data_IF_296381864470
#
_entry.id   IF_296381864470
#
_cell.length_a   1.000
_cell.length_b   1.000
_cell.length_c   1.000
_cell.angle_alpha   90.00
_cell.angle_beta   90.00
_cell.angle_gamma   90.00
#
_symmetry.space_group_name_H-M   'P 1'
#
loop_
_entity.id
_entity.type
_entity.pdbx_description
1 polymer ?
#
# COMPACT_ATOMS: atom_id res chain seq x y z
N UNK A 1 -18.50 1.19 -9.36
CA UNK A 1 -17.59 2.17 -8.91
C UNK A 1 -16.25 1.62 -9.61
N UNK A 2 -15.23 2.26 -9.85
CA UNK A 2 -14.07 1.80 -10.32
C UNK A 2 -12.86 2.19 -9.42
N UNK A 3 -12.21 0.77 -9.10
CA UNK A 3 -10.75 1.14 -8.57
C UNK A 3 -9.59 0.99 -9.33
N UNK A 4 -8.62 1.72 -9.29
CA UNK A 4 -7.78 1.32 -9.71
C UNK A 4 -6.95 0.71 -8.86
N UNK A 5 -6.47 -0.69 -8.69
CA UNK A 5 -5.52 -1.57 -8.27
C UNK A 5 -3.94 -1.18 -8.81
N UNK A 6 -3.24 -0.66 -7.78
CA UNK A 6 -1.49 -0.19 -8.55
C UNK A 6 -0.31 -0.90 -7.73
N UNK A 7 0.77 -1.30 -8.00
CA UNK A 7 1.81 -1.85 -7.70
C UNK A 7 2.96 -1.78 -8.62
N UNK A 8 4.19 -1.81 -7.78
CA UNK A 8 5.44 -1.24 -8.35
C UNK A 8 6.35 -2.35 -7.27
N UNK A 9 7.41 -2.70 -8.69
CA UNK A 9 8.71 -3.14 -8.67
C UNK A 9 9.49 -1.85 -8.63
N UNK A 10 10.20 -1.54 -7.85
CA UNK A 10 11.45 -0.35 -7.61
C UNK A 10 13.19 -1.00 -7.57
N UNK A 11 14.01 -0.01 -7.79
CA UNK A 11 15.32 -0.82 -8.03
C UNK A 11 15.68 -0.82 -6.35
N UNK A 12 14.81 -0.37 -5.29
CA UNK A 12 15.00 -0.20 -3.98
C UNK A 12 13.92 0.77 -3.06
N UNK A 13 13.81 0.55 -1.77
CA UNK A 13 13.05 1.36 -1.03
C UNK A 13 13.20 2.87 -0.69
N UNK A 14 14.31 3.88 -1.43
CA UNK A 14 13.97 4.99 -1.20
C UNK A 14 13.39 5.74 -2.11
N UNK A 15 12.26 6.28 -1.46
CA UNK A 15 11.39 7.48 -2.33
C UNK A 15 11.32 8.23 -2.95
N UNK A 16 12.75 8.74 -2.85
CA UNK A 16 13.32 9.76 -3.64
C UNK A 16 14.54 9.44 -4.42
N UNK A 17 15.30 8.36 -4.48
CA UNK A 17 16.52 7.63 -5.39
C UNK A 17 16.18 6.72 -6.24
N UNK A 18 15.54 6.11 -5.96
CA UNK A 18 14.90 4.92 -6.48
C UNK A 18 14.24 4.64 -7.18
N UNK A 19 14.00 4.08 -8.41
CA UNK A 19 13.29 4.09 -9.75
C UNK A 19 12.54 2.71 -9.66
N UNK A 20 11.20 3.35 -10.26
CA UNK A 20 10.11 1.90 -10.60
C UNK A 20 10.77 1.03 -11.83
N UNK A 21 10.91 0.15 -11.79
CA UNK A 21 11.46 -1.36 -12.69
C UNK A 21 10.04 -1.90 -13.49
N UNK A 22 9.17 -1.93 -12.51
CA UNK A 22 7.81 -2.56 -12.89
C UNK A 22 6.39 -1.92 -12.69
N UNK A 23 5.03 -1.40 -13.30
CA UNK A 23 3.89 -1.22 -13.03
C UNK A 23 3.18 -2.71 -13.83
N UNK A 24 2.74 -2.68 -12.17
CA UNK A 24 1.63 -3.52 -12.27
C UNK A 24 0.17 -2.56 -12.13
N UNK A 25 -0.88 -2.89 -13.60
CA UNK A 25 -1.97 -1.66 -12.57
C UNK A 25 -3.60 -2.62 -13.25
N UNK A 26 -4.43 -2.61 -12.53
CA UNK A 26 -5.35 -2.97 -12.99
C UNK A 26 -6.81 -2.31 -12.55
N UNK A 27 -7.92 -2.20 -13.39
CA UNK A 27 -8.89 -1.51 -13.22
C UNK A 27 -9.80 -2.53 -13.09
N UNK A 28 -10.69 -2.30 -11.88
CA UNK A 28 -11.70 -2.87 -11.29
C UNK A 28 -13.14 -2.47 -11.52
N UNK A 29 -13.66 -3.47 -11.50
CA UNK A 29 -15.14 -2.96 -11.19
C UNK A 29 -16.00 -3.79 -10.09
N UNK A 30 -16.18 -2.95 -9.15
CA UNK A 30 -16.59 -3.49 -7.94
C UNK A 30 -18.31 -3.96 -8.03
N UNK A 31 -18.70 -3.48 -8.86
CA UNK A 31 -20.05 -4.48 -8.90
C UNK A 31 -20.39 -5.26 -9.93
N UNK A 32 -19.37 -5.54 -11.28
CA UNK A 32 -18.79 -7.21 -11.93
C UNK A 32 -18.29 -7.64 -11.25
N UNK A 33 -17.04 -7.50 -10.00
CA UNK A 33 -16.69 -7.81 -9.32
C UNK A 33 -15.38 -8.59 -10.36
N UNK A 34 -14.97 -7.67 -11.12
CA UNK A 34 -14.26 -8.49 -12.60
C UNK A 34 -12.85 -7.47 -12.72
N UNK A 35 -11.87 -7.59 -13.31
CA UNK A 35 -10.90 -6.58 -13.85
C UNK A 35 -11.20 -6.13 -15.31
N UNK A 36 -11.88 -5.09 -15.57
CA UNK A 36 -12.51 -4.24 -16.76
C UNK A 36 -10.64 -3.82 -17.81
N UNK A 37 -9.36 -3.80 -17.25
CA UNK A 37 -8.30 -3.36 -17.73
C UNK A 37 -7.34 -3.80 -16.69
N UNK A 38 -6.58 -4.66 -17.35
CA UNK A 38 -5.09 -5.00 -16.58
C UNK A 38 -3.54 -4.53 -17.82
N UNK A 39 -2.82 -3.95 -16.82
CA UNK A 39 -1.65 -3.47 -17.18
C UNK A 39 -0.45 -4.01 -16.87
N UNK A 40 0.82 -4.97 -17.61
CA UNK A 40 1.53 -5.13 -16.94
C UNK A 40 2.63 -4.58 -17.75
N UNK A 41 3.73 -3.94 -17.06
CA UNK A 41 4.82 -3.30 -18.07
C UNK A 41 6.14 -2.93 -17.26
N UNK A 42 7.04 -3.34 -17.95
CA UNK A 42 8.67 -3.19 -17.31
C UNK A 42 9.35 -1.91 -17.85
N UNK A 43 9.80 -1.20 -16.50
CA UNK A 43 10.45 0.29 -16.26
C UNK A 43 11.47 0.11 -17.20
N UNK A 44 12.27 0.73 -17.92
CA UNK A 44 13.70 0.64 -18.61
C UNK A 44 13.99 1.81 -17.48
N UNK A 45 15.17 1.38 -16.18
CA UNK A 45 15.61 2.85 -15.70
C UNK A 45 16.30 3.84 -15.73
N UNK A 46 16.35 4.82 -15.30
CA UNK A 46 17.96 5.84 -15.91
C UNK A 46 19.01 6.05 -15.34
N UNK A 47 19.98 5.59 -16.18
CA UNK A 47 21.49 6.03 -15.54
C UNK A 47 21.60 4.62 -14.45
N UNK A 48 20.67 3.52 -14.52
CA UNK A 48 21.19 2.52 -13.78
C UNK A 48 21.66 1.01 -14.80
N UNK A 49 22.72 0.43 -14.59
CA UNK A 49 23.39 -0.79 -15.18
C UNK A 49 23.50 -1.39 -14.19
N UNK A 50 23.18 -1.83 -13.50
CA UNK A 50 22.52 -3.34 -12.82
C UNK A 50 21.99 -3.15 -11.23
N UNK A 51 20.81 -3.99 -11.12
CA UNK A 51 20.17 -4.32 -9.86
C UNK A 51 21.09 -4.61 -8.95
N UNK A 52 20.38 -4.55 -8.06
CA UNK A 52 21.04 -5.10 -6.25
C UNK A 52 20.62 -6.78 -6.68
N UNK A 53 21.61 -7.61 -5.72
CA UNK A 53 21.07 -8.86 -5.59
C UNK A 53 19.97 -9.23 -4.63
N UNK A 54 19.55 -8.10 -4.34
CA UNK A 54 18.28 -8.47 -3.00
C UNK A 54 17.09 -8.10 -4.26
N UNK A 55 17.32 -7.16 -4.81
CA UNK A 55 16.06 -6.53 -5.79
C UNK A 55 15.87 -7.66 -6.58
N UNK A 56 16.54 -8.38 -7.69
CA UNK A 56 16.95 -9.38 -8.18
C UNK A 56 16.08 -10.62 -7.72
N UNK A 57 16.72 -10.95 -6.53
CA UNK A 57 16.30 -12.05 -5.53
C UNK A 57 14.50 -11.52 -5.41
N UNK A 58 14.34 -10.49 -5.33
CA UNK A 58 12.88 -10.74 -4.64
C UNK A 58 11.70 -10.56 -5.82
N UNK A 59 12.31 -9.78 -6.39
CA UNK A 59 11.17 -9.61 -8.08
C UNK A 59 11.67 -10.25 -9.24
N UNK A 60 12.69 -11.61 -8.94
CA UNK A 60 13.32 -12.13 -10.32
C UNK A 60 13.59 -11.40 -11.37
N UNK A 61 13.37 -9.72 -11.41
CA UNK A 61 13.62 -8.84 -12.69
C UNK A 61 15.16 -8.91 -12.63
N UNK A 62 16.10 -8.96 -13.70
CA UNK A 62 17.57 -8.82 -14.18
C UNK A 62 17.40 -7.57 -15.24
N UNK A 63 18.13 -7.21 -15.39
CA UNK A 63 18.91 -5.72 -15.82
C UNK A 63 18.28 -5.98 -17.16
N UNK A 64 19.12 -6.97 -17.43
CA UNK A 64 18.66 -7.38 -19.30
C UNK A 64 16.97 -7.75 -19.56
N UNK A 65 16.46 -8.10 -18.34
CA UNK A 65 15.26 -8.10 -19.15
C UNK A 65 14.50 -6.98 -19.32
N UNK A 66 14.66 -5.64 -18.13
CA UNK A 66 14.78 -4.26 -18.57
C UNK A 66 14.97 -3.27 -19.70
N UNK A 67 16.44 -4.12 -20.21
CA UNK A 67 16.65 -3.26 -21.30
C UNK A 67 15.75 -4.26 -22.78
N UNK A 68 15.84 -5.21 -22.69
CA UNK A 68 15.03 -5.83 -23.59
C UNK A 68 13.89 -5.47 -23.84
N UNK A 69 13.22 -5.85 -22.77
CA UNK A 69 11.21 -5.51 -22.87
C UNK A 69 11.08 -4.26 -22.22
N UNK A 70 11.67 -3.30 -20.85
CA UNK A 70 11.43 -2.07 -20.37
C UNK A 70 11.02 -1.03 -21.60
N UNK A 71 10.39 -0.09 -21.24
CA UNK A 71 10.03 0.97 -21.80
C UNK A 71 9.87 2.21 -21.00
N UNK A 72 9.99 3.59 -21.32
CA UNK A 72 10.24 4.48 -20.45
C UNK A 72 8.28 4.44 -19.29
N UNK A 73 8.06 5.03 -17.96
CA UNK A 73 7.48 5.36 -17.21
C UNK A 73 5.87 6.53 -17.89
N UNK A 74 6.80 7.63 -18.94
CA UNK A 74 5.78 8.40 -19.90
C UNK A 74 5.08 7.47 -20.79
N UNK A 75 5.76 6.57 -21.05
CA UNK A 75 4.86 6.02 -22.59
C UNK A 75 3.90 5.16 -22.04
N UNK A 76 4.48 4.17 -21.04
CA UNK A 76 3.38 3.33 -20.31
C UNK A 76 1.96 4.43 -19.71
N UNK A 77 2.43 5.75 -18.93
CA UNK A 77 1.54 6.48 -18.41
C UNK A 77 0.56 6.75 -19.68
N UNK A 78 1.17 7.37 -20.83
CA UNK A 78 0.31 8.12 -22.21
C UNK A 78 -0.54 6.98 -22.27
N UNK A 79 0.27 5.89 -22.66
CA UNK A 79 -0.52 4.49 -23.65
C UNK A 79 -1.89 3.69 -23.05
N UNK A 80 -1.39 4.05 -21.74
CA UNK A 80 -2.19 2.94 -20.82
C UNK A 80 -3.50 3.75 -19.62
N UNK A 81 -2.12 3.93 -18.81
CA UNK A 81 -2.25 3.69 -17.03
C UNK A 81 -2.85 5.12 -16.84
N UNK A 82 -2.54 6.25 -17.68
CA UNK A 82 -2.86 7.71 -17.38
C UNK A 82 -4.82 7.72 -17.88
N UNK A 83 -4.81 6.52 -18.63
CA UNK A 83 -6.60 6.87 -18.71
C UNK A 83 -7.01 5.59 -18.29
N UNK A 84 -6.40 4.83 -17.71
CA UNK A 84 -7.16 3.75 -16.13
C UNK A 84 -6.81 5.03 -15.03
N UNK A 85 -5.93 5.84 -14.45
CA UNK A 85 -6.05 6.61 -13.29
C UNK A 85 -7.27 7.62 -13.61
N UNK A 86 -7.68 7.92 -14.83
CA UNK A 86 -8.62 8.99 -14.85
C UNK A 86 -9.56 8.66 -14.40
N UNK A 87 -9.78 7.07 -15.41
CA UNK A 87 -11.27 6.63 -15.21
C UNK A 87 -11.45 5.89 -13.81
N UNK A 88 -11.08 5.61 -12.52
CA UNK A 88 -11.11 5.43 -11.37
C UNK A 88 -11.66 6.18 -10.61
N UNK A 89 -12.56 5.81 -9.63
CA UNK A 89 -13.20 6.43 -8.87
C UNK A 89 -11.93 6.96 -7.27
N UNK A 90 -11.13 5.93 -7.18
CA UNK A 90 -10.26 5.11 -5.93
C UNK A 90 -9.11 4.70 -6.42
N UNK A 91 -8.00 4.38 -5.71
CA UNK A 91 -6.82 3.92 -5.94
C UNK A 91 -7.06 2.93 -4.83
N UNK A 92 -6.37 1.62 -5.00
CA UNK A 92 -5.58 0.85 -3.59
C UNK A 92 -4.57 -0.08 -3.87
N UNK A 93 -3.35 0.09 -3.40
CA UNK A 93 -2.81 -0.41 -3.27
C UNK A 93 -2.40 -1.45 -1.61
N UNK A 94 -1.45 -2.82 -1.99
CA UNK A 94 -0.71 -3.20 -1.06
C UNK A 94 0.18 -2.61 0.09
N UNK A 95 -0.10 -1.31 1.03
CA UNK A 95 1.12 -1.04 1.93
C UNK A 95 1.24 0.89 0.63
N UNK A 96 -0.24 0.68 0.49
CA UNK A 96 0.14 1.67 -0.25
C UNK A 96 0.85 3.63 -0.35
N UNK A 97 1.45 3.82 1.40
CA UNK A 97 1.69 4.73 1.44
C UNK A 97 3.39 4.67 0.32
N UNK A 98 3.43 3.61 0.08
CA UNK A 98 4.75 3.13 -0.80
C UNK A 98 4.80 3.33 -2.20
N UNK A 99 3.98 3.09 -2.57
CA UNK A 99 3.30 2.87 -3.85
C UNK A 99 2.91 4.73 -4.35
N UNK A 100 1.62 4.67 -3.84
CA UNK A 100 1.67 6.45 -3.70
C UNK A 100 2.80 7.30 -3.58
N UNK A 101 3.31 7.40 -2.96
CA UNK A 101 5.17 7.83 -3.33
C UNK A 101 5.82 7.49 -4.31
N UNK A 102 5.90 6.82 -5.07
CA UNK A 102 6.56 6.18 -6.49
C UNK A 102 5.48 7.09 -7.21
N UNK A 103 4.16 6.50 -7.47
CA UNK A 103 3.39 7.10 -8.49
C UNK A 103 3.16 8.98 -8.70
N UNK A 104 3.37 9.33 -7.33
CA UNK A 104 3.20 11.05 -6.99
C UNK A 104 4.62 11.54 -7.86
N UNK A 105 5.79 10.95 -7.55
CA UNK A 105 6.85 11.37 -8.01
C UNK A 105 7.42 10.81 -9.26
N UNK A 106 6.81 10.03 -9.77
CA UNK A 106 6.70 9.68 -11.05
C UNK A 106 6.14 10.30 -12.11
N UNK A 107 4.68 11.05 -11.57
CA UNK A 107 4.08 12.32 -12.37
C UNK A 107 4.71 13.11 -12.35
N UNK A 108 5.60 13.63 -11.50
CA UNK A 108 5.95 15.25 -11.00
C UNK A 108 7.25 15.73 -12.12
N UNK A 109 7.77 14.20 -12.11
CA UNK A 109 9.38 13.81 -12.74
C UNK A 109 9.29 13.85 -14.41
N UNK A 110 8.01 13.45 -14.43
CA UNK A 110 7.74 13.53 -15.80
C UNK A 110 6.83 14.40 -16.73
N UNK A 111 6.44 15.16 -15.69
CA UNK A 111 5.51 16.37 -15.94
C UNK A 111 4.35 16.00 -16.61
N UNK A 112 3.46 15.18 -15.99
CA UNK A 112 2.55 14.35 -16.62
C UNK A 112 1.14 15.21 -15.46
N UNK A 113 0.08 14.60 -15.90
CA UNK A 113 -1.45 15.20 -15.74
C UNK A 113 -2.08 14.12 -14.24
N UNK A 114 -1.83 13.82 -13.51
CA UNK A 114 -2.42 12.68 -12.87
C UNK A 114 -3.86 13.18 -12.75
N UNK A 115 -4.29 14.31 -13.48
CA UNK A 115 -6.17 14.34 -13.39
C UNK A 115 -6.37 14.69 -11.72
N UNK A 116 -7.85 14.15 -11.14
CA UNK A 116 -7.84 14.78 -10.05
C UNK A 116 -7.48 14.14 -8.76
N UNK A 117 -7.02 14.54 -7.96
CA UNK A 117 -6.62 13.88 -6.77
C UNK A 117 -7.87 12.69 -5.79
N UNK A 118 -7.06 11.60 -6.14
CA UNK A 118 -7.98 10.32 -5.61
C UNK A 118 -7.59 10.11 -4.23
N UNK A 119 -8.56 9.11 -3.45
CA UNK A 119 -8.14 8.11 -1.96
C UNK A 119 -7.63 7.09 -2.52
N UNK A 120 -6.97 7.27 -1.39
CA UNK A 120 -5.75 5.46 -1.74
C UNK A 120 -6.80 5.05 -0.63
N UNK A 121 -6.66 3.70 -0.87
CA UNK A 121 -6.79 2.45 0.35
C UNK A 121 -5.92 1.70 0.48
N UNK A 122 -5.28 1.46 1.71
CA UNK A 122 -4.45 0.82 1.85
C UNK A 122 -5.06 -0.95 2.53
N UNK A 123 -4.56 -2.07 1.44
CA UNK A 123 -5.87 -3.04 1.36
C UNK A 123 -4.90 -3.79 2.70
N UNK A 124 -3.06 -3.00 3.03
CA UNK A 124 -2.89 -3.85 4.20
C UNK A 124 -3.95 -3.90 5.53
N UNK A 125 -4.27 -2.67 5.73
CA UNK A 125 -5.05 -2.00 6.99
C UNK A 125 -6.34 -1.65 7.16
N UNK A 126 -7.05 -0.94 5.59
CA UNK A 126 -7.98 -0.41 5.79
C UNK A 126 -9.34 -1.22 5.32
N UNK A 127 -9.04 -2.85 4.73
CA UNK A 127 -10.11 -3.50 4.74
C UNK A 127 -10.86 -4.09 5.66
N UNK A 128 -12.39 -4.27 5.89
CA UNK A 128 -13.06 -4.22 7.15
C UNK A 128 -11.82 -5.33 8.27
N UNK A 129 -11.92 -5.27 9.48
CA UNK A 129 -11.10 -6.47 10.16
C UNK A 129 -10.94 -7.96 10.47
N UNK A 130 -11.99 -8.36 9.52
CA UNK A 130 -12.17 -9.52 9.84
C UNK A 130 -11.17 -10.24 8.57
N UNK A 131 -11.14 -9.34 7.83
CA UNK A 131 -10.04 -9.71 6.58
C UNK A 131 -8.66 -10.51 7.35
N UNK A 132 -8.40 -9.52 8.13
CA UNK A 132 -7.21 -9.90 9.16
C UNK A 132 -7.54 -10.64 10.16
N UNK A 133 -8.59 -11.45 10.53
CA UNK A 133 -8.81 -11.99 11.74
C UNK A 133 -7.66 -13.03 12.03
N UNK A 134 -7.33 -13.77 11.12
CA UNK A 134 -6.44 -15.55 11.10
C UNK A 134 -4.81 -14.62 11.33
N UNK A 135 -4.55 -13.43 11.69
CA UNK A 135 -3.41 -12.54 12.32
C UNK A 135 -2.14 -12.76 12.36
N UNK A 136 -1.74 -13.58 11.61
CA UNK A 136 -0.25 -14.40 11.56
C UNK A 136 0.66 -13.02 10.77
N UNK A 137 -0.04 -12.30 10.10
CA UNK A 137 0.98 -11.08 9.37
C UNK A 137 -0.16 -10.45 8.37
N UNK A 138 0.06 -9.62 8.01
CA UNK A 138 -1.35 -8.52 6.96
C UNK A 138 0.18 -8.49 5.09
N UNK A 139 1.06 -9.24 5.72
CA UNK A 139 1.82 -8.97 3.91
C UNK A 139 0.71 -9.71 2.99
N UNK A 140 0.46 -9.33 1.63
CA UNK A 140 -0.02 -10.15 0.52
C UNK A 140 -0.49 -11.44 0.28
N UNK A 141 0.95 -12.37 0.60
CA UNK A 141 1.19 -13.81 0.53
C UNK A 141 0.27 -14.44 1.68
N UNK A 142 0.48 -14.23 2.90
CA UNK A 142 -0.14 -14.50 4.22
C UNK A 142 -1.69 -13.97 3.63
N UNK A 143 -2.26 -13.31 3.56
CA UNK A 143 -3.47 -12.71 3.62
C UNK A 143 -4.04 -13.66 2.17
N UNK A 144 -3.44 -14.07 1.31
CA UNK A 144 -4.07 -14.65 0.01
C UNK A 144 -4.44 -16.13 0.38
N UNK A 145 -2.75 -16.69 1.45
CA UNK A 145 -3.60 -18.17 1.71
C UNK A 145 -4.34 -18.38 3.01
N UNK A 146 -4.82 -17.09 3.62
CA UNK A 146 -5.97 -16.63 4.89
C UNK A 146 -7.20 -16.68 3.90
N UNK A 147 -7.01 -16.38 2.73
CA UNK A 147 -8.54 -16.32 2.17
C UNK A 147 -8.48 -17.34 1.27
N UNK A 148 -7.74 -18.59 1.16
CA UNK A 148 -7.98 -20.15 0.50
C UNK A 148 -7.18 -20.09 -0.75
N UNK A 149 -6.44 -19.35 -1.57
CA UNK A 149 -5.67 -18.73 -2.58
C UNK A 149 -4.19 -18.70 -2.58
N UNK A 150 -3.16 -19.04 -3.46
CA UNK A 150 -2.21 -18.43 -3.22
C UNK A 150 -1.47 -17.84 -4.85
N UNK A 151 -0.64 -16.81 -4.46
CA UNK A 151 -0.03 -15.88 -5.45
C UNK A 151 0.82 -16.98 -6.29
N UNK A 152 0.64 -17.01 -7.57
CA UNK A 152 1.98 -17.98 -8.43
C UNK A 152 3.02 -17.34 -8.73
N UNK A 153 3.12 -15.98 -8.81
CA UNK A 153 4.08 -15.25 -8.91
C UNK A 153 4.02 -13.60 -8.00
N UNK A 154 4.32 -14.32 -6.62
CA UNK A 154 4.42 -13.09 -6.02
C UNK A 154 6.18 -12.04 -6.00
N UNK A 155 5.73 -10.86 -5.83
CA UNK A 155 6.98 -9.80 -6.18
C UNK A 155 7.32 -9.49 -7.83
N UNK A 156 5.90 -9.87 -8.37
CA UNK A 156 5.79 -9.35 -9.63
C UNK A 156 4.18 -8.71 -9.81
N UNK A 157 4.66 -7.30 -10.25
CA UNK A 157 3.68 -6.45 -9.82
C UNK A 157 1.89 -6.31 -10.08
N UNK A 158 1.55 -7.02 -11.18
CA UNK A 158 0.24 -7.32 -11.88
C UNK A 158 -0.02 -8.58 -10.97
N UNK A 159 0.38 -9.20 -10.80
CA UNK A 159 0.09 -10.42 -9.96
C UNK A 159 -0.93 -10.26 -8.83
N UNK A 160 0.56 -9.29 -8.23
CA UNK A 160 0.28 -8.75 -6.76
C UNK A 160 -0.69 -7.95 -6.68
N UNK A 161 -1.51 -6.93 -7.95
CA UNK A 161 -2.75 -6.36 -8.01
C UNK A 161 -3.96 -7.04 -8.12
N UNK A 162 -3.58 -8.19 -8.48
CA UNK A 162 -4.71 -9.41 -8.94
C UNK A 162 -5.38 -10.11 -7.54
N UNK A 163 -3.78 -10.36 -6.78
CA UNK A 163 -3.96 -11.39 -5.56
C UNK A 163 -4.40 -10.29 -4.55
N UNK A 164 -3.89 -8.84 -4.72
CA UNK A 164 -4.75 -7.73 -3.94
C UNK A 164 -6.21 -8.04 -4.05
N UNK A 165 -6.92 -7.94 -5.23
CA UNK A 165 -8.08 -8.08 -5.43
C UNK A 165 -9.24 -9.31 -5.22
N UNK A 166 -8.50 -10.34 -5.09
CA UNK A 166 -9.29 -11.74 -5.12
C UNK A 166 -9.11 -11.73 -3.32
N UNK A 167 -8.31 -10.83 -2.15
CA UNK A 167 -8.23 -10.46 -0.83
C UNK A 167 -9.62 -9.82 -0.47
N UNK A 168 -9.33 -8.43 -1.03
CA UNK A 168 -10.75 -7.61 -1.54
C UNK A 168 -11.75 -8.20 -1.70
N UNK A 169 -12.59 -8.83 -2.98
CA UNK A 169 -13.57 -9.44 -3.62
C UNK A 169 -14.77 -9.77 -2.27
N UNK A 170 -14.38 -10.14 -0.95
CA UNK A 170 -15.77 -10.90 -0.31
C UNK A 170 -15.97 -9.72 0.55
N UNK A 171 -15.46 -8.19 0.64
CA UNK A 171 -15.38 -7.27 1.33
C UNK A 171 -15.83 -6.09 0.24
N UNK A 172 -16.29 -6.36 -0.91
CA UNK A 172 -16.22 -5.59 -2.23
C UNK A 172 -17.80 -4.81 -1.65
N UNK A 173 -18.35 -5.36 -0.70
CA UNK A 173 -20.08 -4.65 -0.55
C UNK A 173 -19.83 -3.75 1.04
N UNK A 174 -18.76 -3.47 0.98
CA UNK A 174 -18.39 -2.63 2.69
C UNK A 174 -17.25 -1.04 1.73
N UNK A 175 -17.56 -0.91 0.87
CA UNK A 175 -16.79 0.46 0.08
C UNK A 175 -17.15 1.39 0.76
N UNK A 176 -18.10 1.80 1.34
CA UNK A 176 -18.42 2.59 2.40
C UNK A 176 -17.54 3.04 3.44
N UNK A 177 -17.68 2.11 4.36
CA UNK A 177 -16.76 1.59 5.32
C UNK A 177 -15.48 1.50 5.03
N UNK A 178 -14.44 1.17 4.15
CA UNK A 178 -13.51 0.98 3.39
C UNK A 178 -12.70 2.18 3.26
N UNK A 179 -13.20 3.24 2.25
CA UNK A 179 -13.31 4.59 2.11
C UNK A 179 -12.87 5.22 3.84
N UNK A 180 -14.11 5.23 4.44
CA UNK A 180 -14.12 5.98 5.86
C UNK A 180 -12.81 5.47 6.70
N UNK A 181 -12.52 3.99 6.49
CA UNK A 181 -11.26 3.76 7.38
C UNK A 181 -9.69 4.65 6.48
N UNK A 182 -9.96 4.29 5.18
CA UNK A 182 -8.59 5.13 4.35
C UNK A 182 -8.60 6.43 4.61
N UNK A 183 -10.19 7.38 4.60
CA UNK A 183 -9.76 8.71 4.82
C UNK A 183 -9.81 9.13 6.24
N UNK A 184 -9.90 8.10 7.31
CA UNK A 184 -9.29 8.28 8.64
C UNK A 184 -8.05 9.12 9.34
N UNK A 185 -8.32 10.11 9.90
CA UNK A 185 -6.73 10.57 10.60
C UNK A 185 -6.34 9.30 11.53
N UNK A 186 -4.77 9.51 11.66
CA UNK A 186 -3.89 8.52 12.01
C UNK A 186 -4.24 9.01 13.57
N UNK A 187 -3.51 8.65 13.90
CA UNK A 187 -3.32 9.32 15.67
C UNK A 187 -2.36 8.48 16.35
N UNK A 188 -1.62 9.21 16.71
CA UNK A 188 -0.67 8.60 17.76
C UNK A 188 -0.77 8.82 18.93
N UNK A 189 -0.70 7.62 19.69
CA UNK A 189 -1.02 6.88 21.13
C UNK A 189 0.00 6.85 21.70
N UNK A 190 0.34 7.55 22.81
CA UNK A 190 1.47 7.26 23.32
C UNK A 190 1.08 6.91 25.02
N UNK A 191 1.76 5.41 25.63
CA UNK A 191 1.94 5.37 27.00
C UNK A 191 2.88 6.02 27.46
N UNK A 192 1.89 6.74 28.76
CA UNK A 192 2.61 7.18 30.22
C UNK A 192 2.67 6.65 30.97
N UNK A 193 4.09 5.48 30.79
CA UNK A 193 4.38 4.65 31.82
C UNK A 193 5.43 5.03 32.54
N UNK A 194 5.60 4.39 33.83
CA UNK A 194 7.21 4.86 34.05
C UNK A 194 8.44 3.95 33.60
N UNK A 195 9.28 3.68 33.24
CA UNK A 195 10.69 2.72 32.97
C UNK A 195 9.96 1.44 33.89
N UNK A 196 9.72 1.21 34.85
CA UNK A 196 9.56 0.24 36.17
C UNK A 196 8.38 -0.80 34.97
N UNK A 197 6.99 0.44 34.52
CA UNK A 197 5.56 -0.42 34.28
C UNK A 197 6.02 -0.35 32.62
N UNK A 198 7.06 -0.30 32.20
CA UNK A 198 7.27 -0.14 30.44
C UNK A 198 6.39 -1.54 30.02
N UNK A 199 6.55 -2.77 31.17
CA UNK A 199 5.63 -4.24 30.07
C UNK A 199 4.60 -4.32 30.22
N UNK A 200 3.69 -2.97 31.16
CA UNK A 200 2.40 -3.06 30.59
C UNK A 200 1.91 -2.26 29.17
N UNK A 201 2.96 -1.22 28.70
CA UNK A 201 2.51 -0.45 27.51
C UNK A 201 3.19 -1.89 26.38
N UNK A 202 3.90 -2.44 26.81
CA UNK A 202 4.49 -3.61 25.60
C UNK A 202 3.75 -4.60 25.43
N UNK A 203 2.94 -5.31 26.48
CA UNK A 203 1.96 -6.34 26.47
C UNK A 203 0.61 -5.41 26.00
N UNK A 204 0.33 -4.28 25.72
CA UNK A 204 -0.89 -3.66 25.64
C UNK A 204 -0.56 -3.06 24.03
N UNK A 205 0.28 -3.99 23.33
CA UNK A 205 0.90 -3.93 22.05
C UNK A 205 1.39 -2.72 21.17
N UNK A 206 1.63 -1.38 22.36
CA UNK A 206 2.44 -0.12 22.11
C UNK A 206 3.89 -0.55 21.42
N UNK A 207 4.69 -0.18 20.71
CA UNK A 207 6.34 0.01 20.20
C UNK A 207 7.14 1.18 20.84
N UNK A 208 8.42 0.19 21.64
CA UNK A 208 9.53 1.93 21.46
C UNK A 208 10.15 2.32 20.84
N UNK A 209 9.12 3.70 20.87
CA UNK A 209 10.30 4.55 19.81
C UNK A 209 11.68 4.88 20.67
N UNK A 210 12.80 4.67 20.05
CA UNK A 210 13.44 5.12 20.68
C UNK A 210 14.29 6.81 20.83
N UNK A 211 13.80 6.99 19.71
CA UNK A 211 14.41 8.52 18.70
C UNK A 211 13.65 9.57 20.53
N UNK A 212 11.79 8.93 20.34
CA UNK A 212 11.39 10.01 21.20
C UNK A 212 11.37 9.49 22.77
N UNK A 213 12.41 8.08 22.78
CA UNK A 213 11.92 8.03 24.13
C UNK A 213 10.55 7.54 25.19
N UNK A 214 9.95 6.64 24.01
CA UNK A 214 8.33 7.09 23.87
C UNK A 214 7.45 5.85 23.44
N UNK A 215 6.70 4.76 24.69
CA UNK A 215 5.61 4.08 24.30
C UNK A 215 4.85 4.39 23.26
N UNK A 216 5.02 4.14 21.97
CA UNK A 216 4.08 4.89 20.58
C UNK A 216 2.74 3.14 20.60
N UNK A 217 1.86 4.01 19.72
CA UNK A 217 0.49 2.77 18.98
C UNK A 217 0.00 4.05 17.56
N UNK A 218 -0.02 3.46 16.86
CA UNK A 218 -0.92 4.21 15.64
C UNK A 218 -2.06 3.76 15.51
N UNK A 219 -3.37 4.61 15.79
CA UNK A 219 -4.47 4.13 15.52
C UNK A 219 -5.10 4.91 14.24
N UNK A 220 -6.10 4.68 14.02
CA UNK A 220 -7.37 5.29 13.25
C UNK A 220 -7.89 5.82 13.80
N UNK A 221 -8.45 7.31 13.45
CA UNK A 221 -9.62 8.01 14.71
C UNK A 221 -10.71 7.59 14.57
N UNK A 222 -11.16 6.77 13.44
CA UNK A 222 -12.76 6.02 13.49
C UNK A 222 -12.53 4.37 14.59
N UNK A 223 -10.99 4.16 14.95
CA UNK A 223 -10.78 2.58 15.66
C UNK A 223 -10.77 3.37 16.99
N UNK A 224 -10.39 4.61 17.33
CA UNK A 224 -10.20 5.00 18.85
C UNK A 224 -11.38 4.44 19.99
N UNK A 225 -11.12 4.14 20.81
CA UNK A 225 -11.97 3.66 21.90
C UNK A 225 -12.63 5.15 22.36
N UNK A 226 -13.99 4.68 23.18
CA UNK A 226 -14.61 5.93 23.78
C UNK A 226 -13.92 6.13 25.30
N UNK A 227 -13.41 5.43 25.43
CA UNK A 227 -12.61 5.49 26.63
C UNK A 227 -11.34 4.59 26.68
N UNK A 228 -10.58 5.03 27.53
CA UNK A 228 -9.05 4.39 27.35
C UNK A 228 -9.07 3.15 28.13
N UNK A 229 -8.67 2.60 27.28
CA UNK A 229 -9.09 0.76 27.86
C UNK A 229 -7.76 0.18 28.90
N UNK A 230 -6.76 0.97 28.81
CA UNK A 230 -5.70 0.08 29.46
C UNK A 230 -5.74 1.17 30.89
N UNK A 231 -5.06 0.38 31.57
CA UNK A 231 -4.85 0.60 33.16
C UNK A 231 -3.82 2.08 33.81
N UNK A 232 -2.91 2.11 32.37
CA UNK A 232 -2.28 3.72 32.58
C UNK A 232 -2.80 4.78 31.82
N UNK A 233 -2.43 5.77 31.56
CA UNK A 233 -2.95 7.31 31.15
C UNK A 233 -2.11 7.20 29.80
N UNK A 234 -2.96 7.29 28.59
CA UNK A 234 -2.70 7.78 27.70
C UNK A 234 -2.41 9.41 27.13
N UNK A 235 -1.62 9.72 25.85
CA UNK A 235 -1.53 10.81 25.26
C UNK A 235 -1.83 10.77 23.47
N UNK A 236 -3.35 11.12 23.11
CA UNK A 236 -3.51 11.28 22.06
C UNK A 236 -2.86 12.44 21.21
N UNK A 237 -2.24 12.44 20.03
CA UNK A 237 -1.82 13.66 19.32
C UNK A 237 -2.17 12.98 18.10
N UNK A 238 -2.78 13.46 16.69
CA UNK A 238 -3.48 13.81 15.36
C UNK A 238 -2.30 13.74 14.64
N UNK A 239 -1.47 13.19 13.59
CA UNK A 239 -0.94 12.80 12.68
C UNK A 239 -1.13 13.52 11.02
N UNK A 240 -2.83 14.37 11.44
CA UNK A 240 -2.83 14.03 9.85
C UNK A 240 -3.69 13.02 9.03
N UNK A 241 -4.59 12.93 8.15
CA UNK A 241 -5.18 11.87 7.25
C UNK A 241 -3.93 11.24 6.33
N UNK A 242 -4.17 9.49 5.77
CA UNK A 242 -3.22 8.97 5.18
C UNK A 242 -3.38 9.95 3.79
N UNK A 243 -4.75 10.87 3.61
CA UNK A 243 -5.17 10.90 2.00
C UNK A 243 -4.88 12.67 2.42
N UNK A 244 -4.45 13.50 3.24
CA UNK A 244 -4.05 14.77 3.40
C UNK A 244 -3.01 15.05 2.26
#
# INVERSE_FOLDING_TARGET
MKILGIDFETTGLDRERDQIIEVGAVLWDVEASQPVKILSEMIKPEGVTELSPEVESITGLKMSMLERYGTSYREVWTRALGEMAKCADVFMAHNAPFDRAFYERAIRDNGLDPGEKKIWINSETDLPNRAYEKGRSRSLSYLAADHGFLNPFPHRAVTDVLTMFKVFEPYSNEMDLIIEQAMSPRLLVIAQVSFEDKDLAKNAGFKWNADQKTWEMLKRKCDMWERNPFEFPIKVIEQGGPND
#
